data_IF_210307947311
#
_entry.id   IF_210307947311
#
_cell.length_a   1.000
_cell.length_b   1.000
_cell.length_c   1.000
_cell.angle_alpha   90.00
_cell.angle_beta   90.00
_cell.angle_gamma   90.00
#
_symmetry.space_group_name_H-M   'P 1'
#
loop_
_entity.id
_entity.type
_entity.pdbx_description
1 polymer ?
#
# COMPACT_ATOMS: atom_id res chain seq x y z
N UNK A 1 3.39 26.21 -5.45
CA UNK A 1 2.08 25.81 -5.78
C UNK A 1 1.31 26.32 -4.74
N UNK A 2 0.12 27.47 -5.31
CA UNK A 2 -0.81 27.87 -4.27
C UNK A 2 -1.67 26.48 -4.09
N UNK A 3 -1.60 26.26 -2.50
CA UNK A 3 -2.37 25.14 -2.12
C UNK A 3 -3.36 26.18 -0.58
N UNK A 4 -4.81 26.02 -0.54
CA UNK A 4 -5.68 26.56 0.53
C UNK A 4 -6.12 25.88 1.27
N UNK A 5 -5.73 25.57 2.37
CA UNK A 5 -6.20 23.99 3.51
C UNK A 5 -7.14 24.67 4.31
N UNK A 6 -8.00 24.23 4.87
CA UNK A 6 -9.49 24.37 5.76
C UNK A 6 -9.86 23.18 6.33
N UNK A 7 -10.91 23.53 7.52
CA UNK A 7 -11.40 22.65 7.80
C UNK A 7 -12.85 22.95 8.09
N UNK A 8 -13.60 21.67 7.50
CA UNK A 8 -15.46 21.79 7.98
C UNK A 8 -15.71 20.55 9.00
N UNK A 9 -16.57 21.32 9.65
CA UNK A 9 -17.75 20.12 10.72
C UNK A 9 -19.06 20.24 10.03
N UNK A 10 -19.25 18.48 10.38
CA UNK A 10 -20.23 18.32 9.52
C UNK A 10 -20.72 16.82 10.39
N UNK A 11 -22.18 17.27 10.76
CA UNK A 11 -22.51 16.30 11.73
C UNK A 11 -21.36 15.96 12.89
N UNK A 12 -20.86 14.44 12.83
CA UNK A 12 -19.94 14.28 13.57
C UNK A 12 -18.42 13.94 12.92
N UNK A 13 -18.47 14.38 11.93
CA UNK A 13 -17.25 14.49 10.51
C UNK A 13 -16.86 15.60 10.91
N UNK A 14 -15.02 15.72 11.06
CA UNK A 14 -14.31 16.61 10.86
C UNK A 14 -13.51 16.11 9.47
N UNK A 15 -13.53 17.47 8.82
CA UNK A 15 -13.45 16.86 6.97
C UNK A 15 -11.97 18.19 6.91
N UNK A 16 -10.70 17.38 6.21
CA UNK A 16 -9.84 18.51 6.43
C UNK A 16 -10.18 18.61 4.56
N UNK A 17 -10.35 19.92 4.01
CA UNK A 17 -10.65 20.72 3.00
C UNK A 17 -9.09 21.06 2.76
N UNK A 18 -8.51 20.64 1.16
CA UNK A 18 -7.24 20.91 0.66
C UNK A 18 -8.13 21.30 -1.23
N UNK A 19 -8.00 23.15 -1.38
CA UNK A 19 -7.92 23.60 -2.78
C UNK A 19 -6.44 23.43 -3.40
N UNK A 20 -6.67 22.70 -4.29
CA UNK A 20 -5.66 22.69 -5.36
C UNK A 20 -5.82 22.84 -6.57
N UNK A 21 -4.69 23.17 -7.47
CA UNK A 21 -5.01 23.07 -8.80
C UNK A 21 -5.20 21.53 -10.02
N UNK A 22 -6.02 21.37 -9.58
CA UNK A 22 -7.12 20.03 -10.02
C UNK A 22 -8.16 20.16 -10.68
N UNK A 23 -8.89 18.81 -11.46
CA UNK A 23 -10.25 19.12 -12.54
C UNK A 23 -11.33 18.74 -11.64
N UNK A 24 -11.14 18.02 -10.75
CA UNK A 24 -12.38 16.90 -10.01
C UNK A 24 -11.94 16.76 -8.52
N UNK A 25 -12.38 16.96 -8.02
CA UNK A 25 -12.75 16.82 -6.42
C UNK A 25 -13.18 14.98 -6.25
N UNK A 26 -11.73 15.18 -5.18
CA UNK A 26 -11.46 14.09 -4.35
C UNK A 26 -11.88 13.50 -3.17
N UNK A 27 -12.90 12.73 -2.46
CA UNK A 27 -12.65 12.58 -1.35
C UNK A 27 -11.78 11.25 -0.64
N UNK A 28 -11.25 11.18 0.25
CA UNK A 28 -10.82 10.00 0.92
C UNK A 28 -11.11 9.79 2.44
N UNK A 29 -10.59 8.83 2.48
CA UNK A 29 -11.09 8.48 4.36
C UNK A 29 -9.50 7.86 4.77
N UNK A 30 -8.79 8.40 5.40
CA UNK A 30 -7.68 7.43 5.94
C UNK A 30 -7.30 7.51 7.16
N UNK A 31 -6.66 6.02 7.42
CA UNK A 31 -6.42 5.20 8.34
C UNK A 31 -5.44 6.41 9.50
N UNK A 32 -4.82 6.19 10.68
CA UNK A 32 -5.68 5.49 11.16
C UNK A 32 -6.98 5.41 11.83
N UNK A 33 -7.20 6.37 12.04
CA UNK A 33 -8.36 7.11 13.09
C UNK A 33 -9.45 7.71 11.81
N UNK A 34 -9.50 6.92 10.63
CA UNK A 34 -10.63 7.52 9.41
C UNK A 34 -10.52 8.73 9.32
N UNK A 35 -9.28 9.47 9.19
CA UNK A 35 -9.56 11.12 9.04
C UNK A 35 -10.12 11.15 7.16
N UNK A 36 -11.22 12.42 7.38
CA UNK A 36 -11.87 12.48 5.85
C UNK A 36 -10.98 14.06 5.40
N UNK A 37 -10.64 13.67 4.37
CA UNK A 37 -10.08 14.42 3.48
C UNK A 37 -10.91 14.82 2.44
N UNK A 38 -10.79 16.00 2.12
CA UNK A 38 -11.64 16.55 0.42
C UNK A 38 -10.39 17.13 -0.23
N UNK A 39 -9.72 17.10 -1.26
CA UNK A 39 -8.95 17.74 -2.38
C UNK A 39 -10.02 18.10 -3.67
N UNK A 40 -10.18 19.50 -3.36
CA UNK A 40 -10.95 20.20 -5.03
C UNK A 40 -10.53 21.43 -5.36
N UNK A 41 -10.72 21.45 -6.73
CA UNK A 41 -10.38 22.90 -7.22
C UNK A 41 -10.48 24.26 -6.99
N UNK A 42 -9.68 24.81 -6.74
CA UNK A 42 -9.53 26.43 -6.44
C UNK A 42 -11.01 27.42 -6.56
N UNK A 43 -11.58 27.34 -7.31
CA UNK A 43 -12.84 27.85 -7.41
C UNK A 43 -14.09 26.69 -6.44
N UNK A 44 -13.70 25.95 -5.79
CA UNK A 44 -14.94 25.07 -5.33
C UNK A 44 -15.14 26.03 -3.88
N UNK A 45 -16.56 26.05 -4.14
CA UNK A 45 -16.83 26.40 -2.64
C UNK A 45 -17.51 25.76 -1.29
N UNK A 46 -17.36 25.78 -0.24
CA UNK A 46 -17.09 25.46 1.00
C UNK A 46 -18.55 24.94 0.95
N UNK A 47 -19.58 25.22 0.65
CA UNK A 47 -21.35 24.69 -0.10
C UNK A 47 -21.21 23.37 -0.92
N UNK A 48 -20.46 23.49 -1.79
CA UNK A 48 -20.44 22.40 -2.70
C UNK A 48 -19.47 21.36 -1.95
N UNK A 49 -18.59 21.32 -1.63
CA UNK A 49 -17.95 20.09 -0.74
C UNK A 49 -19.22 20.12 0.23
N UNK A 50 -19.85 20.31 1.09
CA UNK A 50 -20.96 20.27 1.42
C UNK A 50 -21.75 19.19 1.09
N UNK A 51 -22.22 19.73 0.62
CA UNK A 51 -23.14 19.06 -0.14
C UNK A 51 -22.67 17.55 -1.21
N UNK A 52 -21.75 17.38 -1.61
CA UNK A 52 -20.74 16.27 -2.09
C UNK A 52 -20.27 15.62 -0.93
N UNK A 53 -19.61 15.94 0.38
CA UNK A 53 -19.70 14.75 1.15
C UNK A 53 -21.05 14.41 1.99
N UNK A 54 -21.92 15.40 1.75
CA UNK A 54 -23.51 14.80 2.38
C UNK A 54 -23.83 13.43 1.52
N UNK A 55 -23.54 13.27 0.29
CA UNK A 55 -24.02 12.82 -0.59
C UNK A 55 -23.43 11.16 -0.31
N UNK A 56 -22.06 11.45 0.18
CA UNK A 56 -21.32 10.21 0.96
C UNK A 56 -20.81 10.30 1.90
N UNK A 57 -21.72 10.27 3.08
CA UNK A 57 -21.78 10.21 4.52
C UNK A 57 -21.61 8.52 4.45
N UNK A 58 -22.66 8.11 3.58
CA UNK A 58 -23.05 6.23 4.18
C UNK A 58 -21.68 5.16 3.96
N UNK A 59 -20.98 6.11 2.67
CA UNK A 59 -19.41 5.66 2.27
C UNK A 59 -18.45 5.85 3.20
N UNK A 60 -18.54 7.19 3.16
CA UNK A 60 -17.33 7.55 4.96
C UNK A 60 -17.59 6.81 5.93
N UNK A 61 -18.80 6.53 6.69
CA UNK A 61 -19.21 6.08 7.61
C UNK A 61 -18.54 4.23 7.59
N UNK A 62 -18.94 4.02 6.55
CA UNK A 62 -18.14 2.58 6.07
C UNK A 62 -16.94 2.08 5.94
N UNK A 63 -16.23 2.96 5.49
CA UNK A 63 -14.83 3.12 5.28
C UNK A 63 -13.91 3.16 6.76
N UNK A 64 -14.76 4.11 7.89
CA UNK A 64 -14.44 4.65 9.05
C UNK A 64 -14.85 3.14 10.08
N UNK A 65 -16.02 2.27 10.01
CA UNK A 65 -16.02 1.38 10.50
C UNK A 65 -15.24 -0.13 9.81
N UNK A 66 -14.84 -0.01 8.61
CA UNK A 66 -13.65 -0.62 8.55
C UNK A 66 -12.47 -0.30 9.44
N UNK A 67 -11.66 0.78 8.95
CA UNK A 67 -10.22 0.88 10.11
C UNK A 67 -10.73 0.90 11.48
N UNK A 68 -11.82 0.92 12.25
CA UNK A 68 -11.83 0.95 13.30
C UNK A 68 -12.21 -0.93 13.40
N UNK A 69 -12.50 -1.31 13.13
CA UNK A 69 -12.20 -2.90 13.38
C UNK A 69 -11.14 -3.55 12.70
N UNK A 70 -10.43 -2.97 11.79
CA UNK A 70 -8.88 -3.50 12.01
C UNK A 70 -8.41 -3.95 12.64
N UNK A 71 -7.80 -4.70 13.20
CA UNK A 71 -6.88 -5.08 14.45
C UNK A 71 -5.06 -4.13 13.84
N UNK A 72 -4.69 -3.41 15.06
CA UNK A 72 -3.86 -2.49 14.76
C UNK A 72 -2.28 -3.41 15.43
N UNK A 73 -1.28 -3.57 14.26
CA UNK A 73 0.23 -3.90 14.86
C UNK A 73 0.45 -3.29 15.93
N UNK A 74 0.73 -4.02 17.40
CA UNK A 74 1.17 -3.19 18.32
C UNK A 74 2.72 -2.81 17.37
N UNK A 75 3.66 -1.95 17.65
CA UNK A 75 4.87 -1.60 17.49
C UNK A 75 6.03 -2.15 17.47
N UNK A 76 6.96 -2.92 16.68
CA UNK A 76 7.50 -4.00 17.07
C UNK A 76 8.70 -3.58 18.15
N UNK A 77 8.92 -4.63 18.64
CA UNK A 77 9.90 -4.59 19.76
C UNK A 77 11.22 -5.55 19.44
N UNK A 78 10.74 -6.24 18.28
CA UNK A 78 12.27 -7.36 17.79
C UNK A 78 12.74 -8.14 18.80
N UNK A 79 11.84 -8.88 20.12
CA UNK A 79 12.14 -9.60 20.78
C UNK A 79 11.66 -11.46 20.71
N UNK A 80 12.27 -11.87 21.23
CA UNK A 80 12.25 -13.59 20.87
C UNK A 80 10.68 -13.43 21.54
N UNK A 81 9.72 -14.46 20.22
CA UNK A 81 8.38 -14.58 20.53
C UNK A 81 7.46 -13.72 19.83
N UNK A 82 7.58 -12.54 19.46
CA UNK A 82 7.19 -11.69 18.47
C UNK A 82 6.70 -12.20 17.69
N UNK A 83 5.47 -11.93 16.76
CA UNK A 83 5.09 -12.83 15.00
C UNK A 83 5.18 -11.87 14.44
N UNK A 84 6.39 -12.49 12.96
CA UNK A 84 6.54 -11.99 12.50
C UNK A 84 5.85 -12.49 11.09
N UNK A 85 5.58 -11.84 9.94
CA UNK A 85 4.78 -12.16 8.47
C UNK A 85 6.23 -12.25 7.60
N UNK A 86 5.67 -13.24 6.73
CA UNK A 86 7.02 -13.66 5.38
C UNK A 86 6.22 -14.01 4.47
N UNK A 87 6.12 -13.94 3.42
CA UNK A 87 5.64 -14.60 2.07
C UNK A 87 4.19 -15.11 2.85
N UNK A 88 3.48 -14.67 2.88
CA UNK A 88 2.05 -14.62 3.49
C UNK A 88 2.38 -15.94 4.88
N UNK A 89 3.61 -16.02 5.70
CA UNK A 89 3.11 -17.25 6.53
C UNK A 89 3.53 -16.38 8.05
N UNK A 90 3.29 -16.86 8.73
CA UNK A 90 3.65 -16.25 10.23
C UNK A 90 4.71 -17.14 10.81
N UNK A 91 5.62 -16.39 11.35
CA UNK A 91 6.77 -17.03 12.20
C UNK A 91 6.91 -15.97 13.30
N UNK A 92 7.33 -17.07 14.21
CA UNK A 92 7.97 -16.33 15.37
C UNK A 92 9.56 -16.41 15.48
N UNK A 93 9.60 -15.18 15.99
CA UNK A 93 11.01 -14.63 16.25
C UNK A 93 11.86 -15.25 17.43
N UNK A 94 13.23 -15.71 16.85
CA UNK A 94 13.64 -15.94 18.12
C UNK A 94 15.52 -15.03 17.64
N UNK A 95 15.52 -14.30 18.75
CA UNK A 95 16.30 -13.32 18.73
C UNK A 95 17.70 -14.15 19.75
N UNK A 96 19.06 -14.10 19.05
CA UNK A 96 20.27 -14.91 19.05
C UNK A 96 21.05 -14.03 19.38
N UNK A 97 21.21 -13.46 20.54
CA UNK A 97 22.27 -12.98 20.92
C UNK A 97 24.28 -13.07 21.19
N UNK A 98 25.23 -12.63 20.42
CA UNK A 98 26.81 -12.97 20.14
C UNK A 98 27.09 -12.08 19.47
N UNK A 99 28.22 -12.15 19.39
CA UNK A 99 29.39 -11.28 18.06
C UNK A 99 29.01 -11.48 17.04
N UNK A 100 27.92 -11.72 16.30
CA UNK A 100 27.64 -12.12 15.05
C UNK A 100 27.39 -10.68 14.37
N UNK A 101 27.25 -10.75 12.76
CA UNK A 101 27.26 -10.28 12.00
C UNK A 101 25.65 -10.44 11.74
N UNK A 102 25.17 -9.57 12.17
CA UNK A 102 23.70 -8.80 12.41
C UNK A 102 22.87 -9.36 11.28
N UNK A 103 21.63 -10.53 11.14
CA UNK A 103 21.52 -11.42 10.34
C UNK A 103 19.92 -11.74 10.70
N UNK A 104 19.30 -12.42 9.70
CA UNK A 104 17.78 -12.86 9.58
C UNK A 104 17.95 -14.09 9.12
N UNK A 105 17.74 -15.02 9.47
CA UNK A 105 17.40 -16.44 8.57
C UNK A 105 15.97 -16.95 8.96
N UNK A 106 15.47 -17.66 8.19
CA UNK A 106 14.21 -18.59 8.52
C UNK A 106 15.00 -19.84 9.17
N UNK A 107 14.42 -20.29 9.73
CA UNK A 107 14.42 -22.08 10.53
C UNK A 107 13.51 -22.38 10.55
N UNK A 108 13.29 -23.32 9.51
CA UNK A 108 12.10 -24.22 9.38
C UNK A 108 10.85 -23.44 8.46
N UNK A 109 9.49 -24.05 8.85
CA UNK A 109 8.79 -22.94 8.07
C UNK A 109 7.86 -21.97 9.64
N UNK A 110 8.19 -22.10 10.74
CA UNK A 110 7.51 -21.49 11.94
C UNK A 110 8.46 -20.63 12.72
N UNK A 111 9.72 -20.96 12.80
CA UNK A 111 11.28 -19.82 13.30
C UNK A 111 11.52 -18.93 12.35
N UNK A 112 11.35 -17.31 13.17
CA UNK A 112 12.62 -16.81 12.12
C UNK A 112 14.00 -16.18 12.93
N UNK A 113 15.23 -16.85 12.67
CA UNK A 113 15.77 -16.10 13.82
C UNK A 113 17.12 -15.07 13.34
N UNK A 114 16.77 -14.28 14.39
CA UNK A 114 17.82 -12.79 14.00
C UNK A 114 19.02 -13.04 15.25
N UNK A 115 20.31 -12.84 14.51
CA UNK A 115 21.10 -12.91 15.06
C UNK A 115 21.91 -11.38 14.94
N UNK A 116 21.90 -11.00 16.26
CA UNK A 116 22.57 -9.79 16.75
C UNK A 116 23.42 -9.47 17.74
N UNK A 117 24.20 -8.21 17.71
CA UNK A 117 24.89 -8.17 18.95
C UNK A 117 24.50 -7.28 20.21
N UNK A 118 24.42 -7.97 21.38
CA UNK A 118 23.86 -7.44 22.39
C UNK A 118 23.47 -6.02 22.68
N UNK A 119 24.45 -5.04 21.90
CA UNK A 119 24.12 -3.74 22.77
C UNK A 119 23.17 -2.69 21.28
N UNK A 120 22.50 -3.83 20.46
CA UNK A 120 21.69 -3.46 19.15
C UNK A 120 20.41 -2.71 19.86
N UNK A 121 20.71 -1.39 18.88
CA UNK A 121 19.15 -0.62 19.62
C UNK A 121 17.68 -1.46 18.49
N UNK A 122 16.88 -1.10 19.29
CA UNK A 122 15.28 -1.41 18.54
C UNK A 122 15.27 -1.05 17.17
N UNK A 123 15.86 -0.02 17.20
CA UNK A 123 15.73 1.00 15.83
C UNK A 123 16.75 -0.27 14.73
N UNK A 124 18.07 -0.51 15.28
CA UNK A 124 18.74 -1.50 14.50
C UNK A 124 18.83 -2.55 14.13
N UNK A 125 17.83 -3.32 14.91
CA UNK A 125 16.82 -4.79 14.33
C UNK A 125 15.75 -4.52 13.85
N UNK A 126 15.05 -3.52 13.76
CA UNK A 126 13.96 -3.02 12.52
C UNK A 126 15.36 -2.83 11.13
N UNK A 127 16.33 -2.39 11.74
CA UNK A 127 17.17 -2.01 9.70
C UNK A 127 17.84 -3.48 9.58
N UNK A 128 17.51 -4.32 10.25
CA UNK A 128 17.89 -6.08 10.42
C UNK A 128 17.46 -6.08 9.71
N UNK A 129 15.89 -6.35 10.07
CA UNK A 129 14.45 -7.14 9.78
C UNK A 129 14.13 -6.45 8.13
N UNK A 130 14.65 -5.28 8.12
CA UNK A 130 14.42 -4.66 6.64
C UNK A 130 15.33 -4.97 5.35
N UNK A 131 16.68 -5.18 6.06
CA UNK A 131 17.04 -5.66 4.90
C UNK A 131 16.89 -7.73 4.75
N UNK A 132 16.60 -8.16 5.78
CA UNK A 132 16.09 -9.25 5.30
C UNK A 132 15.40 -8.96 4.49
N UNK A 133 14.03 -8.43 4.64
CA UNK A 133 12.58 -8.17 4.35
C UNK A 133 13.12 -8.04 2.33
N UNK A 134 13.76 -6.65 2.28
CA UNK A 134 14.26 -6.35 0.90
C UNK A 134 14.91 -7.48 0.00
N UNK A 135 16.60 -7.92 0.61
CA UNK A 135 16.29 -8.71 0.47
C UNK A 135 15.94 -10.31 -0.71
N UNK A 136 14.86 -10.17 0.05
CA UNK A 136 13.82 -11.54 -0.41
C UNK A 136 12.82 -11.21 -1.50
N UNK A 137 12.49 -10.04 -0.61
CA UNK A 137 11.27 -9.44 -1.96
C UNK A 137 12.06 -9.23 -3.00
N UNK A 138 13.53 -8.61 -3.33
CA UNK A 138 13.96 -8.75 -4.44
C UNK A 138 14.50 -10.16 -5.31
N UNK A 139 14.95 -10.80 -4.55
CA UNK A 139 14.68 -12.31 -5.55
C UNK A 139 13.83 -12.31 -5.95
N UNK A 140 12.37 -12.41 -5.43
CA UNK A 140 10.98 -12.92 -5.64
C UNK A 140 10.84 -11.74 -6.50
N UNK A 141 11.02 -11.00 -6.96
CA UNK A 141 10.44 -9.72 -7.81
C UNK A 141 11.09 -9.83 -9.42
N UNK A 142 12.27 -9.83 -9.13
CA UNK A 142 13.42 -10.50 -10.24
C UNK A 142 12.52 -11.62 -11.24
N UNK A 143 12.49 -12.56 -10.40
CA UNK A 143 12.00 -13.78 -10.67
C UNK A 143 10.32 -13.47 -11.38
N UNK A 144 9.42 -12.58 -10.67
CA UNK A 144 8.22 -12.17 -11.23
C UNK A 144 8.46 -11.55 -12.35
N UNK A 145 9.04 -10.63 -12.13
CA UNK A 145 9.17 -9.51 -13.02
C UNK A 145 9.45 -10.07 -14.57
N UNK A 146 10.57 -10.70 -14.55
CA UNK A 146 11.36 -11.56 -15.77
C UNK A 146 9.79 -12.35 -16.19
N UNK A 147 9.11 -13.09 -15.75
CA UNK A 147 7.79 -13.94 -16.17
C UNK A 147 6.91 -13.03 -16.70
N UNK A 148 6.50 -12.39 -16.19
CA UNK A 148 5.02 -11.31 -16.63
C UNK A 148 5.94 -10.44 -17.63
N UNK A 149 7.13 -9.78 -17.53
CA UNK A 149 7.17 -9.07 -18.93
C UNK A 149 7.18 -9.74 -19.90
N UNK A 150 7.35 -11.38 -20.21
CA UNK A 150 7.18 -11.88 -21.30
C UNK A 150 5.92 -12.27 -21.90
N UNK A 151 5.04 -12.46 -21.19
CA UNK A 151 3.87 -13.01 -20.92
C UNK A 151 3.04 -11.60 -21.64
N UNK A 152 3.41 -10.66 -21.06
CA UNK A 152 2.57 -8.64 -21.07
C UNK A 152 3.16 -8.26 -22.20
N UNK A 153 4.89 -8.72 -22.42
CA UNK A 153 5.10 -8.37 -24.30
C UNK A 153 5.37 -7.00 -23.52
N UNK A 154 6.35 -6.43 -22.15
CA UNK A 154 6.32 -4.57 -21.82
C UNK A 154 7.96 -5.01 -21.07
N UNK A 155 8.98 -3.92 -21.08
CA UNK A 155 10.05 -3.96 -20.29
C UNK A 155 9.93 -2.54 -19.50
N UNK A 156 9.91 -3.36 -17.99
CA UNK A 156 10.79 -1.91 -17.39
C UNK A 156 12.02 -1.77 -17.72
N UNK A 157 12.29 -0.42 -17.49
CA UNK A 157 14.14 0.25 -17.67
C UNK A 157 15.00 -0.05 -15.97
N UNK A 158 13.65 -0.07 -15.32
CA UNK A 158 13.90 0.02 -13.54
C UNK A 158 12.85 -0.74 -12.39
N UNK A 159 13.42 -0.96 -11.91
CA UNK A 159 12.42 -2.15 -10.64
C UNK A 159 13.01 -1.72 -9.35
N UNK A 160 12.69 -0.99 -8.69
CA UNK A 160 13.05 -0.55 -7.27
C UNK A 160 11.93 -0.97 -6.30
N UNK A 161 12.65 -1.12 -5.27
CA UNK A 161 11.67 -1.51 -3.63
C UNK A 161 12.12 -0.02 -2.65
N UNK A 162 10.77 0.11 -2.03
CA UNK A 162 10.75 1.21 -1.06
C UNK A 162 9.75 1.08 -0.22
N UNK A 163 10.01 1.52 0.83
CA UNK A 163 8.59 2.11 1.86
C UNK A 163 7.61 2.58 1.32
N UNK A 164 6.38 2.40 1.27
CA UNK A 164 5.24 3.49 0.69
C UNK A 164 4.16 3.65 1.73
N UNK A 165 3.88 4.49 1.65
CA UNK A 165 2.62 4.73 2.75
C UNK A 165 1.36 4.28 2.23
N UNK A 166 1.39 4.24 1.07
CA UNK A 166 -0.38 4.42 0.41
C UNK A 166 -0.33 3.38 -1.04
N UNK A 167 0.55 2.85 -1.05
CA UNK A 167 0.59 2.03 -2.21
C UNK A 167 1.26 0.29 -2.75
N UNK A 168 0.62 -0.28 -2.84
CA UNK A 168 1.70 -1.45 -3.42
C UNK A 168 2.23 -1.47 -4.47
N UNK A 169 1.85 -0.76 -5.38
CA UNK A 169 3.29 -0.67 -6.44
C UNK A 169 3.31 0.55 -6.78
N UNK A 170 4.08 1.40 -7.72
CA UNK A 170 3.59 2.28 -8.62
C UNK A 170 4.28 2.51 -9.78
N UNK A 171 3.96 2.82 -11.20
CA UNK A 171 4.59 2.69 -12.02
C UNK A 171 4.44 4.20 -12.54
N UNK A 172 6.10 4.28 -13.12
CA UNK A 172 6.25 5.67 -14.17
C UNK A 172 5.97 5.08 -15.43
N UNK A 173 5.31 5.60 -16.49
CA UNK A 173 4.98 5.09 -17.90
C UNK A 173 6.24 5.61 -18.55
N UNK A 174 6.23 6.92 -18.40
CA UNK A 174 7.26 7.68 -19.46
C UNK A 174 8.79 7.46 -19.00
N UNK A 175 9.05 6.97 -17.71
CA UNK A 175 10.28 6.03 -17.11
C UNK A 175 10.43 4.80 -17.43
N UNK A 176 9.33 4.37 -17.88
CA UNK A 176 8.91 3.07 -17.20
C UNK A 176 9.69 2.17 -15.86
N UNK A 177 9.65 2.84 -15.45
CA UNK A 177 10.17 2.87 -13.72
C UNK A 177 8.90 2.24 -13.00
N UNK A 178 9.70 0.90 -12.56
CA UNK A 178 8.49 0.60 -11.08
C UNK A 178 8.69 0.38 -9.99
N UNK A 179 8.21 0.96 -9.06
CA UNK A 179 8.29 0.77 -7.55
C UNK A 179 7.18 -0.32 -6.68
N UNK A 180 8.11 -0.83 -6.04
CA UNK A 180 7.43 -1.98 -5.08
C UNK A 180 7.46 -1.92 -3.85
N UNK A 181 6.62 -1.71 -2.93
CA UNK A 181 6.28 -1.77 -1.33
C UNK A 181 7.20 -2.70 -0.60
N UNK A 182 8.09 -2.33 -0.15
CA UNK A 182 9.05 -3.06 0.82
C UNK A 182 8.03 -4.58 1.64
N UNK A 183 6.62 -4.26 2.44
CA UNK A 183 5.42 -4.40 3.16
C UNK A 183 4.97 -5.94 2.12
N UNK A 184 5.06 -5.84 0.71
CA UNK A 184 5.06 -6.65 -0.08
C UNK A 184 5.45 -8.00 0.34
N UNK A 185 7.15 -7.95 0.99
CA UNK A 185 7.33 -9.27 1.80
C UNK A 185 6.35 -10.18 2.53
N UNK A 186 5.98 -9.07 3.65
CA UNK A 186 5.05 -9.69 4.40
C UNK A 186 3.62 -10.64 3.89
N UNK A 187 3.03 -10.38 2.58
CA UNK A 187 2.34 -11.18 1.77
C UNK A 187 2.09 -12.57 1.04
N UNK A 188 1.53 -12.94 0.96
CA UNK A 188 1.94 -14.17 -0.37
C UNK A 188 2.35 -13.82 -1.70
N UNK A 189 3.03 -14.84 -1.94
CA UNK A 189 3.64 -14.53 -3.55
C UNK A 189 2.83 -14.47 -4.21
N UNK A 190 1.51 -15.03 -4.64
CA UNK A 190 -0.04 -14.64 -5.57
C UNK A 190 -0.12 -13.49 -5.37
N UNK A 191 -0.17 -12.99 -4.00
CA UNK A 191 -0.71 -11.24 -3.91
C UNK A 191 0.77 -9.86 -4.28
N UNK A 192 2.22 -10.70 -4.48
CA UNK A 192 3.39 -9.91 -5.22
C UNK A 192 3.38 -10.21 -6.37
N UNK A 193 3.05 -11.29 -6.89
CA UNK A 193 2.75 -11.51 -8.20
C UNK A 193 1.40 -10.82 -8.87
N UNK A 194 -0.05 -10.64 -8.16
CA UNK A 194 -0.70 -9.48 -8.51
C UNK A 194 -0.31 -8.04 -9.09
N UNK A 195 0.40 -7.69 -7.65
CA UNK A 195 1.00 -6.48 -7.71
C UNK A 195 2.44 -6.15 -9.28
N UNK A 196 3.04 -6.96 -9.39
CA UNK A 196 4.16 -7.44 -10.47
C UNK A 196 3.04 -7.08 -11.63
N UNK A 197 2.33 -7.74 -11.89
CA UNK A 197 0.99 -7.88 -12.96
C UNK A 197 0.61 -6.57 -13.32
N UNK A 198 -0.26 -5.92 -12.13
CA UNK A 198 -0.80 -4.47 -11.94
C UNK A 198 0.09 -3.57 -12.35
N UNK A 199 1.24 -3.42 -11.98
CA UNK A 199 2.28 -2.27 -12.17
C UNK A 199 2.89 -2.47 -13.69
N UNK A 200 2.90 -3.72 -14.35
CA UNK A 200 3.57 -3.98 -14.93
C UNK A 200 2.42 -3.56 -16.47
N UNK A 201 1.03 -4.08 -16.32
CA UNK A 201 -0.10 -3.45 -17.03
C UNK A 201 -0.17 -1.90 -17.07
N UNK A 202 0.05 -1.50 -16.33
CA UNK A 202 0.15 0.33 -16.61
C UNK A 202 1.31 0.98 -17.35
N UNK A 203 2.39 0.24 -18.10
CA UNK A 203 3.20 0.19 -18.75
C UNK A 203 2.32 0.12 -20.20
N UNK A 204 1.43 -0.69 -20.52
CA UNK A 204 0.35 -0.58 -21.73
C UNK A 204 -1.02 0.63 -21.33
N UNK A 205 -1.46 0.33 -20.37
CA UNK A 205 -3.07 0.84 -19.95
C UNK A 205 -2.28 2.04 -18.43
N UNK A 206 -2.87 3.48 -18.96
CA UNK A 206 -2.33 4.33 -17.98
C UNK A 206 -3.82 3.87 -17.19
N UNK A 207 -5.14 3.74 -17.20
CA UNK A 207 -5.69 3.66 -16.28
C UNK A 207 -6.66 2.36 -16.21
N UNK A 208 -7.21 2.51 -14.46
CA UNK A 208 -7.97 1.22 -14.57
C UNK A 208 -9.44 1.06 -15.02
N UNK A 209 -9.11 0.88 -16.39
CA UNK A 209 -10.46 1.33 -17.70
C UNK A 209 -10.64 -0.01 -17.67
N UNK A 210 -11.65 -0.95 -18.20
CA UNK A 210 -11.99 -2.06 -18.96
C UNK A 210 -10.76 -2.38 -19.98
N UNK A 211 -10.13 -2.48 -20.83
CA UNK A 211 -8.89 -2.70 -21.53
C UNK A 211 -8.09 -3.11 -20.28
N UNK A 212 -7.57 -1.82 -19.07
CA UNK A 212 -6.68 -2.43 -18.27
C UNK A 212 -6.96 -3.97 -17.75
N UNK A 213 -8.45 -3.98 -17.40
CA UNK A 213 -8.96 -5.10 -16.09
C UNK A 213 -8.67 -6.40 -17.37
N UNK A 214 -9.07 -6.25 -18.89
CA UNK A 214 -9.16 -7.15 -19.97
C UNK A 214 -7.36 -7.94 -19.72
N UNK A 215 -6.70 -7.21 -20.03
CA UNK A 215 -5.27 -7.34 -19.53
C UNK A 215 -4.60 -8.39 -18.74
N UNK A 216 -5.12 -7.78 -17.53
CA UNK A 216 -4.95 -8.54 -16.20
C UNK A 216 -5.56 -10.08 -16.56
N UNK A 217 -6.53 -10.01 -16.44
CA UNK A 217 -8.23 -11.07 -16.40
C UNK A 217 -7.48 -12.43 -17.97
N UNK A 218 -6.80 -12.00 -18.61
CA UNK A 218 -6.07 -12.68 -19.32
C UNK A 218 -4.85 -13.46 -19.19
N UNK A 219 -4.43 -13.00 -18.56
CA UNK A 219 -2.94 -13.48 -18.01
C UNK A 219 -3.04 -13.97 -16.30
N UNK A 220 -3.87 -13.35 -15.48
CA UNK A 220 -4.00 -14.25 -14.29
C UNK A 220 -5.89 -13.97 -13.98
N UNK A 221 -6.52 -14.81 -14.11
CA UNK A 221 -7.70 -14.68 -13.90
C UNK A 221 -8.52 -15.01 -13.20
N UNK A 222 -7.70 -14.83 -11.92
CA UNK A 222 -7.86 -15.07 -10.27
C UNK A 222 -7.41 -14.03 -9.88
N UNK A 223 -7.42 -13.03 -10.52
CA UNK A 223 -7.04 -11.55 -10.21
C UNK A 223 -7.39 -10.85 -8.98
N UNK A 224 -8.63 -10.97 -8.65
CA UNK A 224 -9.76 -10.02 -7.78
C UNK A 224 -9.31 -11.23 -6.64
N UNK A 225 -9.47 -12.61 -6.32
CA UNK A 225 -9.48 -12.88 -5.48
C UNK A 225 -7.49 -12.20 -4.53
N UNK A 226 -6.66 -12.52 -5.30
CA UNK A 226 -5.54 -11.82 -4.90
C UNK A 226 -5.54 -10.45 -4.71
N UNK A 227 -6.17 -9.79 -5.31
CA UNK A 227 -6.07 -7.77 -4.58
C UNK A 227 -7.03 -8.04 -3.22
N UNK A 228 -8.19 -8.74 -3.18
CA UNK A 228 -9.32 -9.10 -2.03
C UNK A 228 -8.72 -9.59 -0.94
N UNK A 229 -7.95 -10.69 -1.19
CA UNK A 229 -6.50 -10.94 -0.15
C UNK A 229 -5.52 -9.72 0.40
N UNK A 230 -5.06 -9.23 -0.61
CA UNK A 230 -3.65 -8.10 -0.38
C UNK A 230 -4.58 -6.98 0.55
N UNK A 231 -5.68 -6.80 0.29
CA UNK A 231 -6.69 -5.72 0.84
C UNK A 231 -7.31 -6.18 2.46
N UNK A 232 -7.23 -7.34 2.51
CA UNK A 232 -7.99 -8.01 3.91
C UNK A 232 -7.07 -7.33 4.98
N UNK A 233 -5.65 -7.60 4.60
CA UNK A 233 -4.47 -8.09 5.60
C UNK A 233 -3.99 -6.12 5.89
N UNK A 234 -4.22 -5.48 6.99
CA UNK A 234 -3.51 -4.05 7.21
C UNK A 234 -2.63 -4.69 7.76
N UNK A 235 -1.45 -4.37 7.53
CA UNK A 235 -0.23 -4.61 8.54
C UNK A 235 -0.29 -2.99 9.42
N UNK A 236 -0.08 -3.33 10.56
CA UNK A 236 -0.56 -2.21 11.74
C UNK A 236 -0.12 -0.75 11.44
N UNK A 237 1.28 -0.27 10.74
CA UNK A 237 1.98 0.99 11.49
C UNK A 237 1.47 1.62 10.03
N UNK A 238 0.75 1.01 9.04
CA UNK A 238 0.82 1.93 7.78
C UNK A 238 -0.52 1.86 6.54
N UNK A 239 -1.07 3.02 6.90
CA UNK A 239 -2.09 3.15 5.96
C UNK A 239 -2.18 3.21 4.39
N UNK A 240 -2.77 1.57 4.20
CA UNK A 240 -2.47 0.99 2.84
C UNK A 240 -4.04 1.22 1.76
N UNK A 241 -4.88 1.65 2.61
CA UNK A 241 -5.91 1.65 1.52
C UNK A 241 -6.55 2.91 1.28
N UNK A 242 -6.47 4.12 0.68
CA UNK A 242 -6.97 4.63 -0.18
C UNK A 242 -8.28 4.33 -1.10
N UNK A 243 -9.53 4.68 -0.19
CA UNK A 243 -10.51 4.74 -0.84
C UNK A 243 -10.77 6.11 -1.11
N UNK A 244 -10.49 6.65 -2.58
CA UNK A 244 -10.74 7.99 -2.67
C UNK A 244 -11.51 7.70 -3.96
N UNK A 245 -12.72 8.25 -3.67
CA UNK A 245 -14.05 8.46 -4.47
C UNK A 245 -13.44 9.50 -5.84
N UNK A 246 -13.03 9.41 -7.01
CA UNK A 246 -13.08 10.09 -7.94
C UNK A 246 -14.52 10.90 -8.16
N UNK A 247 -14.81 12.11 -8.00
CA UNK A 247 -16.10 12.98 -8.13
C UNK A 247 -15.90 13.79 -9.24
N UNK A 248 -16.37 13.44 -10.84
CA UNK A 248 -15.95 14.27 -11.86
C UNK A 248 -17.64 15.14 -11.50
N UNK A 249 -16.90 16.89 -11.58
CA UNK A 249 -17.99 17.86 -11.71
C UNK A 249 -18.21 17.76 -12.94
N UNK A 250 -19.35 17.67 -13.87
CA UNK A 250 -20.16 17.80 -14.95
C UNK A 250 -20.54 19.62 -14.60
N UNK A 251 -19.68 20.47 -14.60
CA UNK A 251 -20.41 21.70 -14.78
C UNK A 251 -20.95 21.75 -16.50
N UNK A 252 -22.28 21.79 -16.32
CA UNK A 252 -23.17 22.06 -17.10
C UNK A 252 -23.21 23.86 -16.81
N UNK A 253 -22.40 24.57 -18.26
CA UNK A 253 -22.58 25.64 -18.27
C UNK A 253 -22.58 25.81 -20.04
#
# INVERSE_FOLDING_TARGET
MNTKTGKLVMADLEIQTVRKNIKNIHIGVYPPNGRVRVAAPMRTTDETIRLIVLSKIPWIRKQKDRFARQERETPREYVTGESHYFMGRRYLLNVVQGPYRSTVQLNGMKRMEMYVNPELSNEDRARVMERFYRHELSQLLDTLVIRWEEKLKVHPNEVRIRRMKTKWGSANIKAKRIWFNLELAKKSPNCISYVVVHELTHLIEKNHNKHFKGIIESVMPNWRQYRDELNSFISGDEDWNFMTEEIKIYTSF
#
